data_IF_893054540291
#
_entry.id   IF_893054540291
#
_cell.length_a   1.000
_cell.length_b   1.000
_cell.length_c   1.000
_cell.angle_alpha   90.00
_cell.angle_beta   90.00
_cell.angle_gamma   90.00
#
_symmetry.space_group_name_H-M   'P 1'
#
loop_
_entity.id
_entity.type
_entity.pdbx_description
1 polymer ?
#
# COMPACT_ATOMS: atom_id res chain seq x y z
N UNK A 1 10.70 2.61 8.99
CA UNK A 1 9.70 2.25 9.25
C UNK A 1 9.36 0.71 9.37
N UNK A 2 9.48 0.20 10.64
CA UNK A 2 9.38 -1.14 10.55
C UNK A 2 8.11 -1.99 10.87
N UNK A 3 6.64 -1.36 10.82
CA UNK A 3 5.42 -1.77 10.28
C UNK A 3 5.54 -1.51 9.15
N UNK A 4 5.44 -0.52 8.46
CA UNK A 4 5.42 -0.54 7.34
C UNK A 4 6.29 -1.70 6.43
N UNK A 5 7.55 -1.73 6.92
CA UNK A 5 7.94 -3.22 6.30
C UNK A 5 7.57 -4.46 6.30
N UNK A 6 6.84 -4.61 7.72
CA UNK A 6 5.89 -6.21 7.96
C UNK A 6 4.96 -5.63 7.15
N UNK A 7 4.19 -4.77 6.99
CA UNK A 7 3.24 -4.81 6.09
C UNK A 7 3.23 -4.73 4.86
N UNK A 8 4.86 -4.38 4.11
CA UNK A 8 4.77 -4.54 2.66
C UNK A 8 5.38 -6.19 2.37
N UNK A 9 5.92 -7.22 3.34
CA UNK A 9 6.47 -8.50 3.67
C UNK A 9 4.53 -8.94 2.97
N UNK A 10 3.83 -8.94 4.19
CA UNK A 10 2.41 -9.48 4.15
C UNK A 10 1.78 -9.16 2.79
N UNK A 11 1.88 -8.10 2.14
CA UNK A 11 1.23 -7.31 0.70
C UNK A 11 2.08 -8.03 -0.25
N UNK A 12 3.23 -8.62 -0.23
CA UNK A 12 3.62 -9.42 -1.38
C UNK A 12 2.94 -10.74 -1.55
N UNK A 13 2.94 -11.66 -0.65
CA UNK A 13 1.86 -12.94 -0.33
C UNK A 13 0.71 -12.64 -0.37
N UNK A 14 -0.02 -12.10 0.64
CA UNK A 14 -1.24 -11.44 0.73
C UNK A 14 -2.14 -11.02 0.15
N UNK A 15 -1.63 -9.79 -0.76
CA UNK A 15 -2.30 -9.33 -1.72
C UNK A 15 -2.08 -9.58 -3.25
N UNK A 16 -0.58 -9.58 -3.58
CA UNK A 16 -0.14 -8.89 -4.49
C UNK A 16 -0.47 -10.28 -5.08
N UNK A 17 -0.06 -11.41 -5.00
CA UNK A 17 0.11 -13.00 -5.47
C UNK A 17 -1.35 -13.43 -5.38
N UNK A 18 -2.18 -12.95 -4.45
CA UNK A 18 -3.18 -13.80 -3.86
C UNK A 18 -4.21 -12.97 -5.02
N UNK A 19 -4.12 -11.93 -5.53
CA UNK A 19 -5.14 -10.88 -6.37
C UNK A 19 -4.53 -10.71 -7.42
N UNK A 20 -3.21 -11.61 -8.12
CA UNK A 20 -2.67 -11.86 -9.37
C UNK A 20 -3.14 -12.36 -10.78
N UNK A 21 -3.44 -11.51 -11.39
CA UNK A 21 -4.29 -11.82 -12.80
C UNK A 21 -5.73 -10.57 -12.71
N UNK A 22 -5.84 -10.12 -11.31
CA UNK A 22 -7.43 -9.51 -11.64
C UNK A 22 -6.90 -8.23 -11.85
N UNK A 23 -8.14 -7.61 -11.82
CA UNK A 23 -8.10 -5.99 -12.49
C UNK A 23 -7.90 -5.10 -11.00
N UNK A 24 -6.62 -5.14 -10.67
CA UNK A 24 -6.45 -4.42 -9.16
C UNK A 24 -4.64 -4.30 -9.28
N UNK A 25 -4.46 -2.83 -8.88
CA UNK A 25 -3.21 -2.34 -8.78
C UNK A 25 -2.53 -1.99 -7.18
N UNK A 26 -1.71 -2.82 -6.88
CA UNK A 26 -0.84 -2.59 -5.38
C UNK A 26 0.07 -1.00 -5.78
N UNK A 27 -0.19 -0.08 -5.25
CA UNK A 27 0.62 0.89 -4.99
C UNK A 27 0.99 1.69 -3.89
N UNK A 28 2.56 0.86 -3.38
CA UNK A 28 2.83 1.81 -2.12
C UNK A 28 3.86 2.82 -2.29
N UNK A 29 3.46 3.71 -1.79
CA UNK A 29 3.87 5.17 -2.07
C UNK A 29 4.91 5.65 -0.94
N UNK A 30 5.95 5.77 -0.75
CA UNK A 30 6.85 6.18 -0.21
C UNK A 30 6.69 7.99 0.58
N UNK A 31 6.93 8.27 1.73
CA UNK A 31 6.52 9.84 2.10
C UNK A 31 7.89 10.25 2.75
N UNK A 32 8.12 11.30 2.38
CA UNK A 32 9.57 11.87 2.91
C UNK A 32 10.41 11.18 2.49
N UNK A 33 10.80 10.49 1.62
CA UNK A 33 12.24 9.90 1.36
C UNK A 33 12.23 9.98 -0.07
N UNK A 34 14.03 10.07 -0.75
CA UNK A 34 14.50 10.11 -1.92
C UNK A 34 14.76 9.30 -2.75
N UNK A 35 14.49 9.55 -3.96
CA UNK A 35 14.35 8.57 -4.96
C UNK A 35 15.61 7.13 -4.70
N UNK A 36 17.17 8.13 -4.37
CA UNK A 36 17.95 7.09 -3.71
C UNK A 36 17.60 5.49 -3.03
N UNK A 37 16.71 6.07 -1.62
CA UNK A 37 16.53 5.26 -0.74
C UNK A 37 15.44 4.25 -0.81
N UNK A 38 14.40 4.63 -1.98
CA UNK A 38 13.18 3.64 -2.58
C UNK A 38 14.14 2.37 -3.53
N UNK A 39 15.02 3.31 -4.04
CA UNK A 39 15.71 2.57 -5.11
C UNK A 39 16.66 1.83 -4.22
N UNK A 40 17.61 1.98 -3.19
CA UNK A 40 18.12 0.86 -2.71
C UNK A 40 17.33 -0.21 -1.45
N UNK A 41 16.18 0.08 -1.30
CA UNK A 41 15.36 -0.63 -0.60
C UNK A 41 15.08 -1.75 -1.64
N UNK A 42 14.59 -1.21 -2.82
CA UNK A 42 13.90 -2.00 -3.83
C UNK A 42 15.36 -3.24 -4.24
N UNK A 43 16.24 -2.70 -4.43
CA UNK A 43 17.31 -3.78 -4.67
C UNK A 43 17.74 -4.35 -3.49
N UNK A 44 17.60 -4.27 -2.08
CA UNK A 44 17.89 -5.15 -1.20
C UNK A 44 16.58 -6.36 -1.13
N UNK A 45 15.47 -5.81 -1.34
CA UNK A 45 14.32 -6.47 -0.77
C UNK A 45 13.73 -7.17 -2.05
N UNK A 46 14.06 -7.41 -3.48
CA UNK A 46 13.64 -7.85 -4.61
C UNK A 46 12.19 -7.56 -5.12
N UNK A 47 11.45 -6.89 -4.51
CA UNK A 47 10.27 -6.60 -4.26
C UNK A 47 9.85 -5.88 -6.13
N UNK A 48 9.02 -6.40 -6.87
CA UNK A 48 8.98 -6.17 -8.26
C UNK A 48 7.91 -5.13 -8.45
N UNK A 49 6.66 -5.19 -7.39
CA UNK A 49 5.72 -3.70 -7.80
C UNK A 49 5.83 -2.36 -7.53
N UNK A 50 5.34 -1.75 -8.38
CA UNK A 50 5.47 -0.44 -9.06
C UNK A 50 5.96 0.54 -7.19
N UNK A 51 6.41 1.37 -7.33
CA UNK A 51 6.64 1.94 -5.88
C UNK A 51 6.59 3.67 -6.53
N UNK A 52 5.96 4.20 -5.40
CA UNK A 52 5.52 5.82 -5.92
C UNK A 52 6.81 7.05 -5.35
N UNK A 53 6.96 7.66 -5.59
CA UNK A 53 7.62 8.77 -5.18
C UNK A 53 7.20 10.19 -4.13
N UNK A 54 7.36 10.18 -3.00
CA UNK A 54 6.28 11.59 -2.49
C UNK A 54 7.29 12.07 -1.08
N UNK A 55 8.40 12.71 -2.25
CA UNK A 55 9.68 13.21 -1.14
C UNK A 55 9.24 14.27 -0.23
N UNK A 56 8.14 14.97 -0.61
CA UNK A 56 7.78 16.51 -0.03
C UNK A 56 6.48 16.31 0.39
N UNK A 57 6.45 15.10 0.83
CA UNK A 57 4.67 14.70 1.56
C UNK A 57 3.24 15.20 0.82
N UNK A 58 3.72 16.14 -0.82
CA UNK A 58 2.52 16.72 -1.44
C UNK A 58 1.47 15.70 -1.16
N UNK A 59 1.46 14.27 -1.35
CA UNK A 59 0.67 13.63 -2.04
C UNK A 59 -0.44 12.85 -1.16
N UNK A 60 0.27 12.71 0.24
CA UNK A 60 0.39 12.14 1.91
C UNK A 60 -0.66 13.21 2.21
N UNK A 61 -0.18 14.61 1.93
CA UNK A 61 -1.01 15.40 2.82
C UNK A 61 -2.27 15.46 2.45
N UNK A 62 -2.29 15.42 0.99
CA UNK A 62 -4.04 14.98 0.46
C UNK A 62 -4.93 13.91 1.25
N UNK A 63 -4.10 12.94 1.51
CA UNK A 63 -4.66 11.68 2.25
C UNK A 63 -4.78 11.90 3.96
N UNK A 64 -4.05 12.34 4.52
CA UNK A 64 -3.35 12.10 6.15
C UNK A 64 -2.77 13.63 6.33
N UNK A 65 -2.78 13.17 7.48
CA UNK A 65 -1.58 14.48 8.01
C UNK A 65 -0.67 13.88 9.09
N UNK A 66 -1.06 12.73 9.35
CA UNK A 66 0.06 12.00 10.42
C UNK A 66 0.49 10.30 10.33
N UNK A 67 1.10 9.41 10.69
CA UNK A 67 1.37 8.29 10.81
C UNK A 67 1.34 7.22 9.41
N UNK A 68 2.07 6.58 9.76
CA UNK A 68 2.66 5.62 8.53
C UNK A 68 2.37 4.20 8.78
N UNK A 69 2.59 3.01 8.91
CA UNK A 69 1.52 2.87 6.98
C UNK A 69 0.11 3.46 7.26
N UNK A 70 -0.20 3.79 5.74
CA UNK A 70 -1.91 4.23 5.73
C UNK A 70 -2.12 3.35 4.49
N UNK A 71 -3.46 2.84 4.43
CA UNK A 71 -4.07 2.50 3.10
C UNK A 71 -4.87 2.51 2.55
N UNK A 72 -5.58 2.79 1.58
CA UNK A 72 -6.79 3.31 0.79
C UNK A 72 -7.08 2.14 -0.24
N UNK A 73 -8.13 1.86 -0.08
CA UNK A 73 -9.09 0.95 -1.22
C UNK A 73 -9.56 1.52 -2.02
N UNK A 74 -9.39 2.22 -3.37
CA UNK A 74 -10.72 2.50 -3.98
C UNK A 74 -10.90 1.69 -5.50
N UNK A 75 -12.04 2.28 -4.87
CA UNK A 75 -12.73 1.19 -6.68
C UNK A 75 -12.83 1.96 -7.45
N UNK A 76 -13.37 1.42 -8.76
CA UNK A 76 -13.67 1.64 -9.92
C UNK A 76 -13.93 3.02 -10.42
N UNK A 77 -14.80 3.77 -9.49
CA UNK A 77 -15.15 4.43 -9.65
C UNK A 77 -14.18 5.76 -8.77
N UNK A 78 -13.30 5.64 -8.37
CA UNK A 78 -12.32 6.81 -7.63
C UNK A 78 -12.68 6.82 -6.31
N UNK A 79 -13.68 6.13 -5.77
CA UNK A 79 -13.89 6.26 -4.43
C UNK A 79 -13.27 5.48 -3.44
N UNK A 80 -12.78 6.25 -2.22
CA UNK A 80 -12.15 5.38 -1.24
C UNK A 80 -13.66 4.45 -0.20
N UNK A 81 -12.76 3.11 -0.22
CA UNK A 81 -14.33 2.56 0.09
C UNK A 81 -13.40 1.93 1.81
N UNK A 82 -12.38 1.94 2.07
CA UNK A 82 -11.68 1.93 3.09
C UNK A 82 -10.32 2.62 3.52
N UNK A 83 -10.12 2.81 4.85
CA UNK A 83 -8.82 3.52 4.90
C UNK A 83 -8.23 3.28 5.84
N UNK A 84 -7.03 2.45 6.22
CA UNK A 84 -6.66 2.36 7.49
C UNK A 84 -5.47 3.36 8.33
N UNK A 85 -4.80 2.90 9.27
CA UNK A 85 -4.08 3.57 10.24
C UNK A 85 -3.15 2.91 11.08
N UNK A 86 -1.92 2.59 10.69
CA UNK A 86 -1.04 1.33 11.48
C UNK A 86 -1.12 0.16 10.60
N UNK A 87 -0.18 -0.60 11.12
CA UNK A 87 -0.32 -1.94 10.83
C UNK A 87 -0.73 -2.79 12.14
N UNK A 88 -1.63 -3.13 12.07
CA UNK A 88 -2.71 -4.21 12.72
C UNK A 88 -2.94 -5.29 12.27
N UNK A 89 -3.26 -6.83 12.34
CA UNK A 89 -3.12 -8.00 11.74
C UNK A 89 -4.41 -7.92 11.43
N UNK A 90 -5.88 -7.50 12.33
CA UNK A 90 -6.96 -7.76 12.33
C UNK A 90 -7.57 -6.24 11.14
N UNK A 91 -7.01 -5.38 10.95
CA UNK A 91 -7.17 -4.43 9.63
C UNK A 91 -6.72 -4.78 8.95
N UNK A 92 -5.57 -5.66 8.61
CA UNK A 92 -4.83 -5.84 7.38
C UNK A 92 -5.81 -7.24 6.58
N UNK A 93 -6.66 -7.98 7.46
CA UNK A 93 -7.64 -9.12 6.71
C UNK A 93 -8.62 -8.21 5.96
N UNK A 94 -9.18 -6.91 7.06
CA UNK A 94 -10.28 -6.60 6.85
C UNK A 94 -9.90 -5.80 5.11
N UNK A 95 -8.74 -4.93 4.94
CA UNK A 95 -8.01 -4.67 4.06
C UNK A 95 -8.58 -5.78 2.86
N UNK A 96 -8.06 -7.18 3.15
CA UNK A 96 -8.23 -8.20 2.27
C UNK A 96 -9.49 -8.64 1.76
N UNK A 97 -10.07 -8.38 2.94
CA UNK A 97 -11.57 -8.68 2.51
C UNK A 97 -12.13 -7.31 2.09
N UNK A 98 -12.01 -6.37 1.68
CA UNK A 98 -12.48 -5.01 0.98
C UNK A 98 -11.86 -5.41 -0.37
N UNK A 99 -10.78 -5.69 -0.54
CA UNK A 99 -10.45 -5.71 -1.91
C UNK A 99 -11.14 -6.62 -2.65
N UNK A 100 -11.49 -8.24 -2.01
CA UNK A 100 -11.89 -9.06 -2.46
C UNK A 100 -13.93 -8.91 -2.95
N UNK A 101 -14.35 -8.21 -1.91
CA UNK A 101 -15.29 -7.56 -2.38
C UNK A 101 -15.17 -6.39 -3.24
N UNK A 102 -14.62 -5.63 -3.36
CA UNK A 102 -14.77 -4.82 -4.41
C UNK A 102 -14.01 -5.22 -5.50
N UNK A 103 -13.56 -6.24 -5.84
CA UNK A 103 -12.87 -6.83 -7.30
C UNK A 103 -14.56 -7.78 -7.40
N UNK A 104 -15.11 -8.53 -6.68
CA UNK A 104 -16.27 -9.50 -7.10
C UNK A 104 -17.47 -8.14 -7.67
N UNK A 105 -17.30 -7.12 -7.45
CA UNK A 105 -18.39 -5.77 -7.99
C UNK A 105 -18.29 -5.58 -9.48
#
# INVERSE_FOLDING_TARGET
CPPCRQELTRGQTDIIDRFAGKEFVFLPVSRGEKREAVEAFREKTGYAFPMGLDPARTVYDRYASNYIPRNFVIDRKGKVVLATVGYDEHEFEELIRTIEKTLGN
#
